data_IF_091959048733
#
_entry.id   IF_091959048733
#
_cell.length_a   1.000
_cell.length_b   1.000
_cell.length_c   1.000
_cell.angle_alpha   90.00
_cell.angle_beta   90.00
_cell.angle_gamma   90.00
#
_symmetry.space_group_name_H-M   'P 1'
#
loop_
_entity.id
_entity.type
_entity.pdbx_description
1 polymer ?
#
# COMPACT_ATOMS: atom_id res chain seq x y z
N UNK A 1 -30.89 -44.57 -28.25
CA UNK A 1 -29.89 -43.84 -27.55
C UNK A 1 -29.11 -42.20 -28.20
N UNK A 2 -29.85 -41.03 -28.31
CA UNK A 2 -29.41 -40.28 -28.36
C UNK A 2 -28.33 -39.69 -27.84
N UNK A 3 -26.85 -39.38 -28.38
CA UNK A 3 -25.72 -39.33 -28.06
C UNK A 3 -26.11 -37.42 -27.72
N UNK A 4 -25.72 -37.04 -26.53
CA UNK A 4 -25.47 -35.58 -26.11
C UNK A 4 -24.69 -34.45 -26.78
N UNK A 5 -25.60 -33.77 -27.74
CA UNK A 5 -24.53 -32.90 -28.74
C UNK A 5 -23.94 -32.51 -27.35
N UNK A 6 -22.29 -31.90 -27.08
CA UNK A 6 -21.30 -31.28 -26.41
C UNK A 6 -21.64 -29.68 -27.22
N UNK A 7 -23.23 -29.14 -26.39
CA UNK A 7 -22.92 -28.00 -26.97
C UNK A 7 -21.72 -26.76 -27.18
N UNK A 8 -20.64 -26.62 -27.54
CA UNK A 8 -19.70 -25.47 -27.66
C UNK A 8 -20.07 -24.40 -27.65
N UNK A 9 -19.83 -24.08 -26.61
CA UNK A 9 -20.42 -22.45 -25.76
C UNK A 9 -19.55 -21.70 -26.77
N UNK A 10 -19.20 -21.27 -27.86
CA UNK A 10 -18.47 -20.46 -28.78
C UNK A 10 -18.61 -18.79 -28.16
N UNK A 11 -17.69 -18.48 -27.49
CA UNK A 11 -17.83 -17.38 -26.87
C UNK A 11 -18.00 -16.02 -28.32
N UNK A 12 -18.67 -15.34 -27.71
CA UNK A 12 -19.16 -13.85 -28.85
C UNK A 12 -17.52 -13.41 -29.33
N UNK A 13 -17.83 -13.34 -30.45
CA UNK A 13 -16.60 -12.98 -31.38
C UNK A 13 -15.89 -11.71 -30.78
N UNK A 14 -16.89 -10.63 -30.08
CA UNK A 14 -17.38 -9.67 -29.14
C UNK A 14 -15.77 -9.61 -28.24
N UNK A 15 -15.56 -10.78 -27.58
CA UNK A 15 -14.93 -10.82 -25.96
C UNK A 15 -13.36 -11.33 -26.67
N UNK A 16 -12.45 -11.01 -26.02
CA UNK A 16 -11.14 -11.78 -25.95
C UNK A 16 -10.94 -13.50 -25.06
N UNK A 17 -10.63 -14.35 -25.83
CA UNK A 17 -10.80 -15.39 -25.19
C UNK A 17 -9.87 -14.84 -23.87
N UNK A 18 -10.21 -15.44 -22.69
CA UNK A 18 -9.64 -15.91 -21.08
C UNK A 18 -8.31 -16.29 -21.50
N UNK A 19 -7.43 -16.06 -20.77
CA UNK A 19 -5.93 -15.93 -20.92
C UNK A 19 -5.58 -17.09 -20.26
N UNK A 20 -4.50 -17.64 -20.23
CA UNK A 20 -4.51 -19.27 -19.82
C UNK A 20 -3.32 -18.72 -18.22
N UNK A 21 -3.19 -18.93 -17.17
CA UNK A 21 -2.16 -18.60 -16.09
C UNK A 21 -1.39 -18.34 -16.35
N UNK A 22 -0.39 -18.97 -17.44
CA UNK A 22 1.14 -18.05 -18.17
C UNK A 22 0.67 -16.53 -18.68
N UNK A 23 -0.43 -17.25 -19.92
CA UNK A 23 -0.59 -15.58 -19.95
C UNK A 23 -0.67 -14.30 -19.64
N UNK A 24 -1.34 -14.56 -18.28
CA UNK A 24 -1.82 -13.80 -17.38
C UNK A 24 -0.45 -13.71 -16.26
N UNK A 25 0.57 -14.15 -16.14
CA UNK A 25 1.84 -14.22 -15.53
C UNK A 25 2.85 -13.33 -16.15
N UNK A 26 2.58 -13.45 -17.50
CA UNK A 26 3.46 -13.11 -18.30
C UNK A 26 2.76 -11.38 -18.46
N UNK A 27 1.52 -11.39 -18.60
CA UNK A 27 1.23 -9.69 -18.61
C UNK A 27 1.39 -9.12 -17.21
N UNK A 28 0.92 -9.97 -16.25
CA UNK A 28 1.82 -8.87 -14.61
C UNK A 28 2.67 -8.44 -15.04
N UNK A 29 3.36 -9.41 -15.42
CA UNK A 29 5.29 -9.06 -15.56
C UNK A 29 5.44 -8.14 -16.37
N UNK A 30 4.84 -7.60 -17.52
CA UNK A 30 5.01 -7.06 -18.53
C UNK A 30 4.33 -5.41 -18.20
N UNK A 31 2.89 -5.56 -17.42
CA UNK A 31 2.28 -4.58 -16.97
C UNK A 31 3.02 -3.68 -15.91
N UNK A 32 4.22 -3.97 -15.42
CA UNK A 32 4.68 -3.34 -14.49
C UNK A 32 6.03 -2.66 -14.91
N UNK A 33 6.12 -1.54 -14.91
CA UNK A 33 7.40 -0.48 -15.20
C UNK A 33 8.27 -1.19 -14.85
N UNK A 34 9.32 -1.67 -16.01
CA UNK A 34 11.04 -1.74 -15.67
C UNK A 34 11.52 -1.32 -14.35
N UNK A 35 11.00 -0.17 -14.33
CA UNK A 35 11.91 0.77 -13.37
C UNK A 35 11.49 0.56 -11.73
N UNK A 36 10.28 -0.08 -11.78
CA UNK A 36 9.60 -0.18 -10.83
C UNK A 36 10.25 -1.76 -10.16
N UNK A 37 10.13 -2.36 -10.81
CA UNK A 37 10.45 -4.05 -10.56
C UNK A 37 11.15 -4.65 -9.40
N UNK A 38 12.14 -3.49 -9.42
CA UNK A 38 13.24 -3.94 -8.47
C UNK A 38 11.99 -2.69 -6.40
N UNK A 39 12.15 -1.96 -6.98
CA UNK A 39 11.25 -0.87 -5.99
C UNK A 39 10.46 -1.92 -5.26
N UNK A 40 9.65 -3.11 -5.61
CA UNK A 40 8.36 -3.63 -5.37
C UNK A 40 9.20 -4.20 -3.93
N UNK A 41 9.77 -5.09 -3.67
CA UNK A 41 10.56 -5.29 -2.45
C UNK A 41 10.98 -4.67 -1.70
N UNK A 42 11.55 -3.12 -1.73
CA UNK A 42 11.73 -2.11 -1.10
C UNK A 42 10.64 -1.54 -0.26
N UNK A 43 9.09 -1.18 -1.35
CA UNK A 43 8.36 -0.73 -0.34
C UNK A 43 7.67 -1.55 0.15
N UNK A 44 7.55 -3.19 0.23
CA UNK A 44 6.94 -4.14 1.14
C UNK A 44 8.02 -4.11 2.08
N UNK A 45 9.21 -4.25 2.03
CA UNK A 45 9.82 -4.32 3.27
C UNK A 45 9.80 -3.17 4.41
N UNK A 46 9.52 -2.07 3.71
CA UNK A 46 9.20 -0.93 4.62
C UNK A 46 7.71 -0.95 5.14
N UNK A 47 6.91 -1.33 4.73
CA UNK A 47 5.73 -1.72 5.25
C UNK A 47 5.89 -2.71 6.09
N UNK A 48 6.38 -3.69 5.73
CA UNK A 48 6.46 -4.84 7.01
C UNK A 48 7.36 -4.02 8.31
N UNK A 49 8.05 -3.22 8.40
CA UNK A 49 8.81 -2.94 9.13
C UNK A 49 8.34 -1.98 9.88
N UNK A 50 7.75 -1.20 9.37
CA UNK A 50 6.52 -0.10 9.74
C UNK A 50 5.49 -1.19 10.57
N UNK A 51 5.14 -2.09 9.89
CA UNK A 51 3.75 -3.09 10.81
C UNK A 51 4.62 -3.90 11.99
N UNK A 52 5.77 -4.11 11.79
CA UNK A 52 6.32 -4.54 13.06
C UNK A 52 6.34 -3.80 13.89
N UNK A 53 6.93 -2.68 13.71
CA UNK A 53 7.27 -1.96 14.51
C UNK A 53 6.20 -0.59 15.62
N UNK A 54 4.95 -0.92 14.77
CA UNK A 54 3.64 0.02 14.71
C UNK A 54 2.74 -0.16 16.52
N UNK A 55 2.90 0.19 17.34
CA UNK A 55 1.99 0.05 18.59
C UNK A 55 1.13 -0.18 18.59
N UNK A 56 0.01 0.35 17.77
CA UNK A 56 -1.17 -0.15 17.89
C UNK A 56 -1.47 -0.56 16.68
N UNK A 57 -1.99 -1.77 17.22
CA UNK A 57 -2.22 -2.73 15.69
C UNK A 57 -3.82 -3.13 15.95
N UNK A 58 -4.22 -2.50 16.51
CA UNK A 58 -5.65 -2.58 16.35
C UNK A 58 -6.85 -1.57 16.04
N UNK A 59 -7.29 -2.29 14.96
CA UNK A 59 -8.40 -0.84 14.16
C UNK A 59 -9.35 -0.17 15.00
N UNK A 60 -10.06 -1.07 15.74
CA UNK A 60 -10.94 -0.28 16.66
C UNK A 60 -10.26 0.72 17.04
N UNK A 61 -9.05 0.92 18.09
CA UNK A 61 -8.27 1.96 18.26
C UNK A 61 -7.65 3.16 17.64
N UNK A 62 -8.33 3.15 16.65
CA UNK A 62 -7.40 3.98 15.20
C UNK A 62 -8.14 5.28 15.01
N UNK A 63 -7.65 6.21 15.02
CA UNK A 63 -8.36 7.50 14.20
C UNK A 63 -7.94 7.50 13.41
N UNK A 64 -9.16 7.85 12.51
CA UNK A 64 -9.31 8.69 11.00
C UNK A 64 -10.32 9.38 10.97
N UNK A 65 -9.92 10.26 9.79
CA UNK A 65 -10.66 11.33 9.14
C UNK A 65 -11.30 10.78 7.87
N UNK A 66 -11.19 9.71 7.36
CA UNK A 66 -11.99 8.94 6.46
C UNK A 66 -13.39 8.06 6.98
N UNK A 67 -14.50 8.70 6.42
CA UNK A 67 -15.67 7.58 6.67
C UNK A 67 -15.88 6.06 6.22
N UNK A 68 -14.62 5.70 7.50
CA UNK A 68 -14.77 4.39 7.65
C UNK A 68 -15.35 3.53 8.60
N UNK A 69 -16.15 2.46 8.82
CA UNK A 69 -16.19 1.41 9.97
C UNK A 69 -15.16 0.62 10.28
N UNK A 70 -14.28 1.05 11.53
CA UNK A 70 -13.33 0.95 11.73
C UNK A 70 -13.23 -0.62 12.16
N UNK A 71 -14.65 -0.79 12.97
CA UNK A 71 -14.82 -2.16 13.90
C UNK A 71 -15.30 -3.30 12.49
N UNK A 72 -15.40 -3.03 11.15
CA UNK A 72 -15.48 -4.03 10.16
C UNK A 72 -14.20 -4.38 9.71
N UNK A 73 -12.51 -3.63 9.82
CA UNK A 73 -12.00 -3.52 9.67
C UNK A 73 -10.84 -4.84 10.28
N UNK A 74 -10.29 -5.67 9.57
CA UNK A 74 -9.13 -7.05 10.50
C UNK A 74 -7.89 -5.44 10.83
N UNK A 75 -7.49 -6.15 11.95
CA UNK A 75 -6.77 -5.68 12.71
C UNK A 75 -5.37 -5.79 12.15
N UNK A 76 -4.13 -5.23 12.39
CA UNK A 76 -2.81 -5.18 11.64
C UNK A 76 -1.65 -6.38 11.93
N UNK A 77 -2.42 -7.05 12.87
CA UNK A 77 -1.76 -8.40 12.94
C UNK A 77 -2.52 -9.11 12.27
N UNK A 78 -3.16 -9.35 11.57
CA UNK A 78 -3.07 -10.70 10.51
C UNK A 78 -2.63 -10.20 9.41
N UNK A 79 -1.98 -11.87 8.44
CA UNK A 79 -1.40 -11.26 7.23
C UNK A 79 -2.04 -10.40 6.55
N UNK A 80 -1.10 -9.57 6.34
CA UNK A 80 -1.48 -8.60 5.43
C UNK A 80 -1.98 -8.65 3.71
N UNK A 81 -1.57 -9.90 3.17
CA UNK A 81 -1.48 -11.48 2.33
C UNK A 81 -3.08 -11.23 2.08
N UNK A 82 -3.56 -11.58 3.03
CA UNK A 82 -4.79 -12.67 3.39
C UNK A 82 -6.25 -11.11 3.38
N UNK A 83 -5.22 -9.94 3.90
CA UNK A 83 -6.61 -8.99 4.24
C UNK A 83 -7.29 -8.51 3.32
N UNK A 84 -8.55 -8.30 3.40
CA UNK A 84 -9.36 -7.71 2.74
C UNK A 84 -9.01 -6.33 2.29
N UNK A 85 -9.19 -5.99 0.84
CA UNK A 85 -8.80 -4.88 0.16
C UNK A 85 -8.95 -3.40 1.34
N UNK A 86 -10.56 -3.65 1.91
CA UNK A 86 -10.66 -2.37 2.85
C UNK A 86 -9.72 -2.03 3.76
N UNK A 87 -9.39 -3.27 4.57
CA UNK A 87 -8.48 -3.56 5.76
C UNK A 87 -7.50 -2.68 5.67
N UNK A 88 -6.56 -3.45 4.04
CA UNK A 88 -5.40 -3.04 4.09
C UNK A 88 -5.21 -1.60 2.94
N UNK A 89 -6.20 -1.56 2.20
CA UNK A 89 -6.09 0.03 2.40
C UNK A 89 -6.00 1.41 3.07
N UNK A 90 -6.84 0.82 4.11
CA UNK A 90 -6.98 1.42 5.44
C UNK A 90 -5.17 1.74 6.19
N UNK A 91 -4.53 0.55 6.28
CA UNK A 91 -3.36 0.64 7.03
C UNK A 91 -2.54 1.23 6.24
N UNK A 92 -2.51 1.14 4.92
CA UNK A 92 -1.59 1.28 4.03
C UNK A 92 -1.49 3.45 3.73
N UNK A 93 -3.06 3.48 4.47
CA UNK A 93 -3.30 4.70 4.23
C UNK A 93 -2.49 5.69 5.71
N UNK A 94 -2.05 4.84 6.57
CA UNK A 94 -1.85 4.99 7.51
C UNK A 94 -0.17 4.75 8.25
N UNK A 95 -0.03 4.22 6.99
CA UNK A 95 1.32 4.29 6.93
C UNK A 95 1.98 5.14 6.22
N UNK A 96 0.92 5.91 4.95
CA UNK A 96 1.33 6.60 4.44
C UNK A 96 1.38 8.32 5.30
N UNK A 97 0.50 8.28 6.09
CA UNK A 97 0.47 9.45 6.67
C UNK A 97 1.48 9.20 7.68
N UNK A 98 2.03 8.50 8.60
CA UNK A 98 2.76 8.43 9.64
C UNK A 98 4.53 8.47 8.85
N UNK A 99 4.34 7.74 8.32
CA UNK A 99 6.27 8.22 6.93
C UNK A 99 5.69 9.35 6.58
N UNK A 100 4.78 10.36 6.53
CA UNK A 100 4.84 11.97 6.17
C UNK A 100 5.41 12.86 7.36
N UNK A 101 4.35 11.99 8.70
CA UNK A 101 4.56 13.15 9.83
C UNK A 101 5.87 12.99 10.08
N UNK A 102 6.99 12.29 10.07
CA UNK A 102 8.06 11.83 10.34
C UNK A 102 9.23 12.75 9.54
N UNK A 103 9.05 12.71 7.88
CA UNK A 103 9.30 13.78 7.41
C UNK A 103 9.68 15.66 8.07
N UNK A 104 7.99 15.55 8.39
CA UNK A 104 7.55 17.22 8.35
C UNK A 104 8.29 17.07 9.71
N UNK A 105 8.53 16.01 10.73
CA UNK A 105 9.05 16.52 12.23
C UNK A 105 10.55 17.02 11.86
N UNK A 106 11.21 16.03 10.65
CA UNK A 106 12.56 16.11 10.66
C UNK A 106 13.06 17.32 9.89
N UNK A 107 12.05 17.84 8.60
CA UNK A 107 12.54 19.42 8.33
C UNK A 107 12.37 20.60 9.46
N UNK A 108 11.44 20.44 9.93
CA UNK A 108 11.23 21.30 11.20
C UNK A 108 12.30 21.76 11.62
N UNK A 109 12.74 20.49 12.36
CA UNK A 109 13.94 20.74 13.26
C UNK A 109 15.01 20.91 12.26
N UNK A 110 15.42 20.68 11.42
CA UNK A 110 16.62 21.64 10.94
C UNK A 110 16.30 22.76 10.00
N UNK A 111 15.31 23.66 9.88
CA UNK A 111 14.94 24.71 9.83
C UNK A 111 15.17 25.40 11.29
N UNK A 112 14.90 24.54 12.50
CA UNK A 112 14.40 25.48 13.54
C UNK A 112 16.04 25.82 13.87
N UNK A 113 17.23 24.37 13.40
CA UNK A 113 18.80 24.93 14.07
C UNK A 113 19.15 25.87 13.07
N UNK A 114 18.76 25.71 12.24
CA UNK A 114 19.63 26.90 10.70
C UNK A 114 18.95 28.33 11.34
N UNK A 115 17.96 28.23 12.04
CA UNK A 115 17.08 29.67 12.31
C UNK A 115 17.72 30.20 13.82
N UNK A 116 18.39 29.46 14.85
CA UNK A 116 18.98 29.15 15.77
C UNK A 116 20.39 30.26 15.58
N UNK A 117 21.42 29.27 14.71
CA UNK A 117 22.53 29.97 14.30
C UNK A 117 22.56 31.41 14.19
N UNK A 118 21.56 31.67 12.76
CA UNK A 118 21.29 32.84 12.02
C UNK A 118 21.30 33.70 13.45
N UNK A 119 20.31 33.55 13.86
CA UNK A 119 19.48 34.76 15.36
C UNK A 119 21.54 34.36 16.20
N UNK A 120 22.42 33.53 16.10
CA UNK A 120 23.43 33.30 17.16
C UNK A 120 24.66 34.68 16.04
N UNK A 121 24.47 34.49 15.05
CA UNK A 121 25.56 35.25 14.39
C UNK A 121 24.95 37.10 14.29
N UNK A 122 24.05 37.17 14.20
CA UNK A 122 23.40 38.66 14.43
C UNK A 122 23.27 39.15 15.68
N UNK A 123 23.36 38.55 17.22
CA UNK A 123 23.91 38.87 18.43
C UNK A 123 25.46 39.15 18.64
N UNK A 124 26.02 38.57 17.63
CA UNK A 124 27.79 39.03 18.03
C UNK A 124 27.82 40.06 16.98
N UNK A 125 27.37 40.54 16.48
CA UNK A 125 27.37 42.02 15.11
C UNK A 125 26.91 43.50 15.68
#
# INVERSE_FOLDING_TARGET
MDSSENEIVRPLKRFRKAKSKDEEEVALAQAVPASTRYKKKWCVNMFENWRADRVNKITAKESTIFNVRLFHLENLDSGWESMSAPSLNFWIGKFIQEAADKQDARRTNIEAIKNSETTDFLKLA
#
